data_IF_341462959666
#
_entry.id   IF_341462959666
#
_cell.length_a   1.000
_cell.length_b   1.000
_cell.length_c   1.000
_cell.angle_alpha   90.00
_cell.angle_beta   90.00
_cell.angle_gamma   90.00
#
_symmetry.space_group_name_H-M   'P 1'
#
loop_
_entity.id
_entity.type
_entity.pdbx_description
1 polymer ?
#
# COMPACT_ATOMS: atom_id res chain seq x y z
N UNK A 1 16.95 1.89 -53.04
CA UNK A 1 16.11 1.11 -53.60
C UNK A 1 15.24 0.53 -52.41
N UNK A 2 14.58 1.71 -51.75
CA UNK A 2 13.55 1.36 -50.57
C UNK A 2 12.34 2.24 -50.61
N UNK A 3 11.51 1.80 -51.90
CA UNK A 3 10.11 2.00 -52.01
C UNK A 3 8.86 1.75 -52.20
N UNK A 4 9.45 -0.01 -51.73
CA UNK A 4 8.13 -1.08 -51.95
C UNK A 4 7.58 -1.10 -50.71
N UNK A 5 8.11 -1.35 -49.52
CA UNK A 5 7.94 -1.65 -47.68
C UNK A 5 6.24 -0.68 -47.15
N UNK A 6 6.18 0.65 -47.90
CA UNK A 6 5.36 1.40 -47.14
C UNK A 6 3.52 0.59 -47.74
N UNK A 7 3.46 0.27 -48.96
CA UNK A 7 2.16 -0.40 -49.22
C UNK A 7 1.12 -1.30 -48.08
N UNK A 8 2.26 -1.84 -47.02
CA UNK A 8 1.06 -2.89 -46.42
C UNK A 8 1.19 -2.38 -44.80
N UNK A 9 1.80 -1.46 -44.19
CA UNK A 9 1.36 -1.59 -42.98
C UNK A 9 0.11 -0.54 -42.71
N UNK A 10 -0.82 -0.98 -41.68
CA UNK A 10 -2.17 -0.83 -41.58
C UNK A 10 -1.68 1.16 -41.49
N UNK A 11 -2.33 1.86 -41.20
CA UNK A 11 -2.20 3.53 -41.08
C UNK A 11 -2.21 3.54 -39.87
N UNK A 12 -1.58 4.07 -38.95
CA UNK A 12 -1.56 5.18 -37.65
C UNK A 12 -2.90 5.62 -37.48
N UNK A 13 -3.29 5.32 -36.49
CA UNK A 13 -4.97 6.15 -35.86
C UNK A 13 -4.55 7.66 -35.68
N UNK A 14 -4.94 8.31 -36.58
CA UNK A 14 -5.32 10.00 -36.62
C UNK A 14 -5.57 10.38 -35.42
N UNK A 15 -5.97 9.81 -34.43
CA UNK A 15 -6.58 10.72 -33.13
C UNK A 15 -5.63 10.44 -32.32
N UNK A 16 -4.01 10.30 -32.56
CA UNK A 16 -3.08 10.07 -31.54
C UNK A 16 -3.09 11.49 -31.02
N UNK A 17 -3.05 11.94 -29.03
CA UNK A 17 -2.67 12.66 -28.36
C UNK A 17 -1.57 13.66 -28.83
N UNK A 18 -1.72 14.60 -29.09
CA UNK A 18 -0.68 15.87 -29.97
C UNK A 18 -0.39 16.60 -28.36
N UNK A 19 0.96 16.50 -28.50
CA UNK A 19 1.36 17.48 -27.47
C UNK A 19 1.68 19.11 -27.57
N UNK A 20 0.78 19.91 -27.20
CA UNK A 20 0.39 21.30 -28.44
C UNK A 20 2.43 21.98 -27.96
N UNK A 21 2.48 22.09 -29.14
CA UNK A 21 3.78 23.47 -29.10
C UNK A 21 3.82 24.72 -29.16
N UNK A 22 5.16 25.11 -28.17
CA UNK A 22 5.03 26.46 -28.01
C UNK A 22 4.30 27.23 -27.12
N UNK A 23 3.41 28.51 -27.13
CA UNK A 23 2.83 28.94 -26.35
C UNK A 23 1.41 28.64 -26.00
N UNK A 24 0.53 28.07 -26.91
CA UNK A 24 0.03 26.78 -26.66
C UNK A 24 0.07 25.90 -25.32
N UNK A 25 1.27 25.00 -24.99
CA UNK A 25 1.35 24.37 -23.89
C UNK A 25 0.90 25.16 -22.78
N UNK A 26 1.31 25.93 -22.99
CA UNK A 26 0.94 26.93 -20.98
C UNK A 26 -0.52 26.82 -21.24
N UNK A 27 -1.69 27.44 -21.95
CA UNK A 27 -3.23 27.59 -21.40
C UNK A 27 -3.92 26.24 -22.13
N UNK A 28 -3.21 25.10 -22.90
CA UNK A 28 -4.33 23.84 -23.38
C UNK A 28 -2.96 22.90 -23.02
N UNK A 29 -3.26 21.93 -22.21
CA UNK A 29 -2.98 21.04 -21.80
C UNK A 29 -2.87 20.05 -23.09
N UNK A 30 -2.21 18.73 -22.47
CA UNK A 30 -2.34 17.76 -23.34
C UNK A 30 -3.60 17.25 -23.95
N UNK A 31 -4.02 17.64 -25.47
CA UNK A 31 -5.25 17.12 -25.91
C UNK A 31 -5.45 15.89 -26.11
N UNK A 32 -6.13 14.79 -25.37
CA UNK A 32 -6.45 13.75 -25.02
C UNK A 32 -8.11 13.66 -25.83
N UNK A 33 -7.68 12.54 -26.65
CA UNK A 33 -8.81 11.72 -27.97
C UNK A 33 -10.56 11.75 -26.31
N UNK A 34 -11.83 12.52 -26.79
CA UNK A 34 -12.63 12.25 -25.94
C UNK A 34 -12.98 10.84 -25.66
N UNK A 35 -13.13 10.14 -26.88
CA UNK A 35 -13.89 8.30 -26.72
C UNK A 35 -11.60 8.02 -26.66
N UNK A 36 -11.71 7.74 -25.35
CA UNK A 36 -10.05 7.09 -25.45
C UNK A 36 -10.34 5.62 -25.36
N UNK A 37 -11.23 4.56 -24.81
CA UNK A 37 -11.76 3.38 -25.16
C UNK A 37 -11.37 2.94 -26.77
N UNK A 38 -11.85 4.14 -27.26
CA UNK A 38 -11.91 3.73 -29.15
C UNK A 38 -10.53 3.97 -29.58
N UNK A 39 -10.02 4.59 -29.36
CA UNK A 39 -8.64 4.60 -29.62
C UNK A 39 -7.37 3.82 -28.88
N UNK A 40 -7.53 3.36 -27.69
CA UNK A 40 -7.00 2.47 -27.32
C UNK A 40 -7.11 1.00 -28.18
N UNK A 41 -8.57 0.42 -28.66
CA UNK A 41 -8.76 -0.42 -29.23
C UNK A 41 -8.42 -0.47 -31.01
N UNK A 42 -8.17 0.70 -30.98
CA UNK A 42 -7.33 1.02 -32.94
C UNK A 42 -6.26 1.11 -32.44
N UNK A 43 -5.21 1.34 -31.56
CA UNK A 43 -4.19 0.87 -31.29
C UNK A 43 -3.67 -0.76 -31.09
N UNK A 44 -4.24 -1.10 -30.50
CA UNK A 44 -4.05 -2.40 -30.33
C UNK A 44 -4.19 -3.54 -31.81
N UNK A 45 -4.95 -3.01 -32.16
CA UNK A 45 -5.43 -3.52 -34.00
C UNK A 45 -4.47 -3.13 -34.72
N UNK A 46 -4.53 -2.13 -34.65
CA UNK A 46 -2.54 -1.65 -35.50
C UNK A 46 -1.25 -2.29 -34.82
N UNK A 47 -1.47 -2.23 -33.28
CA UNK A 47 0.15 -3.05 -33.24
C UNK A 47 0.00 -4.72 -33.36
N UNK A 48 -1.33 -5.10 -33.47
CA UNK A 48 -1.54 -6.78 -33.80
C UNK A 48 -1.45 -7.40 -34.88
N UNK A 49 -1.98 -6.04 -36.29
CA UNK A 49 -1.15 -6.25 -37.19
C UNK A 49 -0.27 -5.78 -37.66
N UNK A 50 0.88 -4.91 -37.18
CA UNK A 50 2.10 -4.89 -37.17
C UNK A 50 2.97 -6.11 -36.69
N UNK A 51 2.70 -6.55 -35.21
CA UNK A 51 3.39 -8.10 -34.99
C UNK A 51 3.72 -9.15 -35.65
N UNK A 52 1.75 -9.42 -36.31
CA UNK A 52 2.01 -9.83 -37.12
C UNK A 52 2.53 -10.27 -38.60
N UNK A 53 3.24 -9.09 -39.33
CA UNK A 53 3.74 -8.73 -40.27
C UNK A 53 5.42 -8.55 -39.79
N UNK A 54 6.07 -7.93 -38.50
CA UNK A 54 7.21 -7.86 -38.87
C UNK A 54 7.87 -8.72 -37.21
N UNK A 55 7.12 -9.52 -36.86
CA UNK A 55 7.36 -10.42 -35.68
C UNK A 55 7.30 -9.47 -34.14
N UNK A 56 7.18 -9.62 -33.22
CA UNK A 56 6.76 -9.56 -32.10
C UNK A 56 7.92 -9.25 -31.25
N UNK A 57 9.23 -9.56 -31.90
CA UNK A 57 10.33 -9.59 -31.49
C UNK A 57 11.14 -7.86 -32.07
N UNK A 58 10.55 -7.76 -33.39
CA UNK A 58 11.24 -6.56 -34.09
C UNK A 58 11.05 -5.53 -33.69
N UNK A 59 9.24 -5.65 -33.23
CA UNK A 59 8.34 -4.78 -33.40
C UNK A 59 8.30 -4.28 -31.45
N UNK A 60 9.23 -4.73 -31.39
CA UNK A 60 9.28 -4.95 -29.59
C UNK A 60 10.86 -3.77 -29.59
N UNK A 61 11.82 -4.04 -30.08
CA UNK A 61 12.95 -3.69 -30.16
C UNK A 61 12.75 -2.46 -30.54
N UNK A 62 12.13 -2.03 -31.95
CA UNK A 62 11.80 -1.10 -32.62
C UNK A 62 11.13 -0.15 -31.39
N UNK A 63 9.72 -0.51 -30.91
CA UNK A 63 9.14 0.17 -30.00
C UNK A 63 9.35 0.61 -28.68
N UNK A 64 10.89 0.02 -28.41
CA UNK A 64 11.19 0.41 -27.01
C UNK A 64 12.55 -0.08 -26.96
N UNK A 65 13.30 0.19 -28.24
CA UNK A 65 14.92 0.54 -28.25
C UNK A 65 15.42 -0.21 -27.04
N UNK A 66 15.66 -1.76 -27.83
CA UNK A 66 15.78 -2.39 -26.45
C UNK A 66 17.55 -2.60 -25.72
N UNK A 67 17.95 -1.65 -26.30
CA UNK A 67 19.56 -1.30 -25.94
C UNK A 67 19.85 -0.61 -24.35
N UNK A 68 18.83 0.83 -23.88
CA UNK A 68 18.85 1.33 -23.19
C UNK A 68 18.07 0.93 -21.82
N UNK A 69 16.79 0.66 -21.81
CA UNK A 69 15.82 0.03 -21.07
C UNK A 69 14.95 -0.99 -20.85
N UNK A 70 15.41 -1.76 -19.59
CA UNK A 70 14.71 -2.92 -19.49
C UNK A 70 13.07 -2.81 -19.33
N UNK A 71 12.33 -3.86 -19.79
CA UNK A 71 10.54 -3.81 -19.62
C UNK A 71 10.41 -3.45 -18.36
N UNK A 72 11.07 -3.69 -17.11
CA UNK A 72 10.90 -2.84 -16.15
C UNK A 72 10.79 -1.33 -15.84
N UNK A 73 11.59 -1.04 -16.64
CA UNK A 73 11.85 0.91 -16.68
C UNK A 73 10.42 1.74 -17.50
N UNK A 74 9.95 0.81 -18.18
CA UNK A 74 8.51 1.18 -18.53
C UNK A 74 6.98 0.76 -18.25
N UNK A 75 6.91 -0.14 -17.32
CA UNK A 75 6.21 -0.33 -16.78
C UNK A 75 6.25 0.08 -14.74
N UNK A 76 5.14 0.80 -14.85
CA UNK A 76 5.24 1.10 -13.10
C UNK A 76 4.39 -0.42 -12.68
N UNK A 77 5.53 -0.90 -11.57
CA UNK A 77 4.98 -1.93 -11.32
C UNK A 77 3.70 -2.00 -10.47
N UNK A 78 2.28 -2.62 -10.52
CA UNK A 78 1.11 -2.48 -10.44
C UNK A 78 1.07 -2.45 -8.74
N UNK A 79 1.92 -3.35 -8.39
CA UNK A 79 2.48 -3.22 -6.37
C UNK A 79 2.67 -1.66 -6.09
N UNK A 80 3.43 -1.02 -6.88
CA UNK A 80 3.70 0.67 -6.53
C UNK A 80 2.28 1.63 -6.85
N UNK A 81 2.30 0.92 -8.27
CA UNK A 81 0.69 1.66 -8.12
C UNK A 81 -0.62 1.43 -7.07
N UNK A 82 -0.84 0.38 -6.52
CA UNK A 82 -1.70 -0.19 -5.37
C UNK A 82 -0.92 0.19 -4.32
N UNK A 83 0.36 0.19 -4.15
CA UNK A 83 0.96 0.53 -2.58
C UNK A 83 0.85 2.57 -2.84
N UNK A 84 0.70 3.07 -3.98
CA UNK A 84 0.37 4.54 -4.05
C UNK A 84 -1.04 4.88 -3.71
N UNK A 85 -1.83 4.21 -4.58
CA UNK A 85 -3.22 4.54 -4.34
C UNK A 85 -3.73 4.05 -2.84
N UNK A 86 -3.22 3.48 -2.22
CA UNK A 86 -3.19 3.19 -0.34
C UNK A 86 -3.15 3.98 0.46
N UNK A 87 -1.71 4.77 -0.32
CA UNK A 87 -0.86 5.95 0.88
C UNK A 87 -1.80 7.00 0.49
N UNK A 88 -2.38 7.07 -0.74
CA UNK A 88 -2.83 8.32 -1.11
C UNK A 88 -4.53 8.19 -0.31
N UNK A 89 -4.94 7.13 0.09
CA UNK A 89 -6.39 6.97 0.82
C UNK A 89 -5.57 7.58 2.37
N UNK A 90 -5.25 7.04 2.57
CA UNK A 90 -4.23 7.85 4.35
C UNK A 90 -4.27 9.28 4.47
N UNK A 91 -3.20 9.44 3.57
CA UNK A 91 -3.28 11.04 3.27
C UNK A 91 -4.59 11.79 2.71
N UNK A 92 -5.48 11.23 2.29
CA UNK A 92 -6.59 11.99 2.30
C UNK A 92 -7.71 12.45 3.24
N UNK A 93 -7.29 11.16 4.41
CA UNK A 93 -7.88 11.04 5.72
C UNK A 93 -7.37 11.77 6.24
N UNK A 94 -6.08 11.76 6.40
CA UNK A 94 -5.31 13.56 7.30
C UNK A 94 -5.48 14.62 6.94
N UNK A 95 -5.62 14.90 5.46
CA UNK A 95 -6.26 16.13 5.05
C UNK A 95 -7.64 16.43 5.72
N UNK A 96 -8.42 15.80 5.51
CA UNK A 96 -9.48 15.66 5.44
C UNK A 96 -10.23 16.20 7.37
N UNK A 97 -8.70 15.34 7.99
CA UNK A 97 -9.09 15.79 9.62
C UNK A 97 -8.51 17.39 9.88
N UNK A 98 -7.17 17.55 8.76
CA UNK A 98 -6.77 18.62 9.16
C UNK A 98 -7.67 19.63 8.83
N UNK A 99 -8.58 19.50 7.81
CA UNK A 99 -9.47 20.88 7.66
C UNK A 99 -10.76 20.95 8.57
N UNK A 100 -11.17 19.49 9.69
CA UNK A 100 -11.75 19.62 10.25
C UNK A 100 -10.87 20.43 11.55
N UNK A 101 -9.90 20.21 12.27
CA UNK A 101 -9.40 20.82 12.65
C UNK A 101 -9.06 22.11 12.40
N UNK A 102 -9.03 22.97 11.44
CA UNK A 102 -8.82 24.09 11.10
C UNK A 102 -10.58 25.03 11.09
N UNK A 103 -11.84 24.06 11.08
CA UNK A 103 -12.95 24.38 11.88
C UNK A 103 -13.24 24.37 12.74
N UNK A 104 -12.96 23.28 13.96
CA UNK A 104 -12.80 23.62 15.10
C UNK A 104 -12.21 24.75 15.73
N UNK A 105 -11.40 25.11 15.35
CA UNK A 105 -10.67 26.68 15.76
C UNK A 105 -11.49 27.33 15.50
N UNK A 106 -12.18 27.98 14.95
CA UNK A 106 -13.55 28.72 14.08
C UNK A 106 -14.76 28.31 14.96
N UNK A 107 -15.05 27.30 15.48
CA UNK A 107 -16.06 27.39 16.71
C UNK A 107 -16.23 28.34 17.52
N UNK A 108 -17.31 28.81 17.57
CA UNK A 108 -17.68 29.78 18.80
C UNK A 108 -18.15 29.62 20.00
N UNK A 109 -19.14 28.40 20.05
CA UNK A 109 -20.08 27.82 20.75
C UNK A 109 -19.90 26.34 20.78
N UNK A 110 -19.97 25.64 22.03
CA UNK A 110 -20.08 24.56 22.54
C UNK A 110 -20.79 23.29 21.38
N UNK A 111 -22.14 23.93 21.30
CA UNK A 111 -23.14 23.55 20.37
C UNK A 111 -22.62 23.42 18.90
N UNK A 112 -21.77 24.43 18.32
CA UNK A 112 -21.37 24.02 17.12
C UNK A 112 -20.22 22.62 16.94
N UNK A 113 -19.32 22.50 18.06
CA UNK A 113 -18.32 21.16 17.73
C UNK A 113 -19.45 19.92 17.97
N UNK A 114 -20.32 19.50 18.42
CA UNK A 114 -21.41 18.77 17.78
C UNK A 114 -21.35 18.00 16.66
N UNK A 115 -21.30 19.05 15.51
CA UNK A 115 -21.49 18.50 14.07
C UNK A 115 -19.90 17.94 13.67
N UNK A 116 -19.15 19.24 14.25
CA UNK A 116 -17.71 19.04 13.87
C UNK A 116 -17.32 17.45 14.60
N UNK A 117 -17.47 17.20 15.34
CA UNK A 117 -16.80 16.11 16.18
C UNK A 117 -17.82 14.86 15.44
N UNK A 118 -18.72 14.79 15.27
CA UNK A 118 -19.41 13.82 14.42
C UNK A 118 -18.72 13.38 12.92
N UNK A 119 -18.16 14.85 12.41
CA UNK A 119 -17.25 14.24 11.15
C UNK A 119 -16.39 14.39 11.23
N UNK A 120 -15.23 13.99 12.44
CA UNK A 120 -13.80 13.73 12.76
C UNK A 120 -14.10 12.44 13.22
N UNK A 121 -15.42 12.24 13.90
CA UNK A 121 -15.14 10.53 14.24
C UNK A 121 -15.95 9.88 13.01
N UNK A 122 -16.18 10.18 12.15
CA UNK A 122 -16.33 9.79 10.62
C UNK A 122 -15.25 9.61 9.87
N UNK A 123 -14.29 10.65 10.21
CA UNK A 123 -13.09 10.83 9.04
C UNK A 123 -11.62 10.14 9.89
N UNK A 124 -11.83 9.60 11.17
CA UNK A 124 -11.12 8.57 12.11
C UNK A 124 -11.25 7.71 11.19
N UNK A 125 -12.95 7.31 11.30
CA UNK A 125 -12.83 5.79 10.89
C UNK A 125 -12.43 5.55 9.28
N UNK A 126 -12.46 6.67 8.60
CA UNK A 126 -12.06 5.96 7.12
C UNK A 126 -10.59 6.06 7.27
N UNK A 127 -9.76 6.73 8.19
CA UNK A 127 -8.43 6.91 7.81
C UNK A 127 -7.84 5.52 8.76
N UNK A 128 -8.68 5.08 10.08
CA UNK A 128 -8.21 3.75 10.64
C UNK A 128 -8.78 2.63 9.65
N UNK A 129 -9.52 2.85 8.40
CA UNK A 129 -9.86 1.37 7.51
C UNK A 129 -8.76 1.99 6.73
N UNK A 130 -8.69 2.97 6.09
CA UNK A 130 -7.15 3.22 5.24
C UNK A 130 -5.69 2.44 5.36
N UNK A 131 -5.83 3.02 6.84
CA UNK A 131 -4.16 2.28 7.37
C UNK A 131 -4.83 0.81 7.54
N UNK A 132 -5.73 0.08 8.28
CA UNK A 132 -5.69 -1.38 7.77
C UNK A 132 -5.27 -1.77 6.64
N UNK A 133 -6.36 -1.05 5.08
CA UNK A 133 -6.02 -1.44 4.24
C UNK A 133 -4.57 -1.29 3.16
N UNK A 134 -3.60 -0.73 4.25
CA UNK A 134 -2.48 -0.02 3.65
C UNK A 134 -1.52 -1.34 4.10
N UNK A 135 -1.83 -1.34 6.22
CA UNK A 135 -1.20 -2.32 5.93
C UNK A 135 -1.50 -4.01 6.23
N UNK A 136 -2.55 -4.54 5.71
CA UNK A 136 -2.78 -6.01 5.32
C UNK A 136 -2.32 -6.05 3.96
N UNK A 137 -2.18 -5.23 2.84
CA UNK A 137 -1.54 -4.65 1.77
C UNK A 137 0.26 -5.52 1.92
N UNK A 138 0.80 -4.60 3.20
CA UNK A 138 2.13 -4.30 2.85
C UNK A 138 2.72 -6.04 3.91
N UNK A 139 1.68 -6.67 4.72
CA UNK A 139 1.52 -7.63 5.33
C UNK A 139 1.99 -8.86 4.55
N UNK A 140 0.42 -9.14 3.57
CA UNK A 140 0.96 -10.22 2.86
C UNK A 140 1.71 -10.83 2.29
N UNK A 141 2.93 -10.37 1.52
CA UNK A 141 3.91 -10.75 0.95
C UNK A 141 4.86 -11.71 2.01
N UNK A 142 4.81 -11.06 3.33
CA UNK A 142 5.73 -11.54 4.31
C UNK A 142 4.82 -13.07 5.32
N UNK A 143 3.72 -12.82 4.51
CA UNK A 143 2.55 -14.15 5.61
C UNK A 143 2.94 -15.08 4.21
N UNK A 144 2.44 -14.52 3.41
CA UNK A 144 3.42 -15.79 1.73
C UNK A 144 4.43 -16.44 2.32
N UNK A 145 5.73 -15.43 2.42
CA UNK A 145 7.01 -15.98 2.35
C UNK A 145 7.07 -16.68 3.93
N UNK A 146 6.58 -16.41 5.28
CA UNK A 146 6.37 -17.29 6.41
C UNK A 146 5.76 -18.63 5.85
N UNK A 147 4.47 -18.80 5.03
CA UNK A 147 4.13 -20.06 4.86
C UNK A 147 4.59 -21.28 4.00
N UNK A 148 5.43 -20.32 3.12
CA UNK A 148 6.43 -21.18 1.96
C UNK A 148 7.24 -21.81 2.86
N UNK A 149 8.03 -20.86 3.80
CA UNK A 149 9.77 -21.30 4.88
C UNK A 149 8.86 -21.94 5.52
N UNK A 150 7.91 -22.11 6.29
CA UNK A 150 7.13 -23.02 6.91
C UNK A 150 6.87 -24.87 6.30
N UNK A 151 6.58 -24.69 5.34
CA UNK A 151 6.18 -25.97 4.14
C UNK A 151 7.54 -26.24 3.68
N UNK A 152 8.64 -25.42 3.39
CA UNK A 152 10.10 -25.63 2.70
C UNK A 152 10.95 -26.52 4.26
N UNK A 153 10.83 -26.06 4.99
CA UNK A 153 11.75 -26.50 6.10
C UNK A 153 11.14 -27.67 6.53
N UNK A 154 9.75 -28.21 6.58
CA UNK A 154 9.14 -29.60 6.94
C UNK A 154 9.73 -30.40 5.66
N UNK A 155 9.50 -30.04 4.75
CA UNK A 155 9.85 -30.92 3.69
C UNK A 155 11.30 -30.92 3.39
N UNK A 156 12.00 -30.11 3.96
CA UNK A 156 13.81 -30.95 4.18
C UNK A 156 13.61 -31.66 5.31
N UNK A 157 13.09 -31.48 6.32
CA UNK A 157 13.22 -32.23 7.27
C UNK A 157 12.92 -33.95 7.30
N UNK A 158 11.72 -33.40 6.71
CA UNK A 158 11.69 -35.15 6.29
C UNK A 158 12.55 -35.68 5.21
N UNK A 159 13.27 -35.00 4.09
CA UNK A 159 14.15 -35.59 3.60
C UNK A 159 15.78 -36.56 4.28
N UNK A 160 15.99 -35.28 4.79
CA UNK A 160 16.87 -35.35 6.33
C UNK A 160 16.97 -36.47 7.02
N UNK A 161 15.66 -36.59 7.18
CA UNK A 161 15.39 -37.99 7.93
C UNK A 161 15.30 -39.53 7.15
N UNK A 162 14.48 -39.19 5.76
CA UNK A 162 14.65 -40.19 5.20
C UNK A 162 16.13 -41.50 4.85
N UNK A 163 15.64 -42.56 5.27
CA UNK A 163 16.63 -43.68 5.01
C UNK A 163 17.02 -43.90 3.48
N UNK A 164 16.05 -43.69 2.70
CA UNK A 164 16.63 -43.96 1.33
C UNK A 164 17.51 -43.01 0.07
N UNK A 165 17.84 -41.71 1.00
CA UNK A 165 18.17 -40.92 0.19
C UNK A 165 19.68 -40.57 0.91
N UNK A 166 20.60 -40.42 -0.37
CA UNK A 166 22.07 -40.93 -0.45
C UNK A 166 22.57 -39.42 0.59
N UNK A 167 23.58 -39.48 1.05
CA UNK A 167 24.52 -38.45 2.13
C UNK A 167 24.84 -37.38 1.27
N UNK A 168 24.98 -37.21 -0.01
CA UNK A 168 25.04 -36.06 -0.30
C UNK A 168 23.86 -34.84 -0.35
N UNK A 169 22.73 -35.77 -0.66
CA UNK A 169 21.01 -35.15 -0.89
C UNK A 169 20.74 -34.83 0.51
N UNK A 170 21.21 -35.49 1.27
CA UNK A 170 20.76 -35.20 2.88
C UNK A 170 21.65 -33.76 3.30
N UNK A 171 22.87 -33.59 2.87
CA UNK A 171 23.64 -32.34 3.53
C UNK A 171 23.42 -31.03 2.35
N UNK A 172 22.80 -31.50 1.45
CA UNK A 172 22.01 -30.07 0.49
C UNK A 172 20.64 -29.74 1.11
N UNK A 173 20.34 -31.46 1.60
CA UNK A 173 18.34 -30.96 2.48
C UNK A 173 19.13 -29.74 3.56
N UNK A 174 19.84 -30.23 4.05
CA UNK A 174 20.35 -29.88 5.60
C UNK A 174 20.83 -27.99 5.58
N UNK A 175 21.19 -27.94 4.20
CA UNK A 175 21.79 -26.20 4.01
C UNK A 175 20.63 -25.70 3.56
N UNK A 176 19.53 -26.15 2.43
CA UNK A 176 17.66 -25.65 2.26
C UNK A 176 17.66 -25.25 3.09
N UNK A 177 17.12 -26.79 4.73
CA UNK A 177 16.41 -26.29 5.84
C UNK A 177 17.22 -25.10 6.33
N UNK A 178 18.53 -24.60 6.72
CA UNK A 178 18.72 -23.59 7.16
C UNK A 178 18.68 -22.56 6.47
N UNK A 179 19.03 -22.21 4.95
CA UNK A 179 18.35 -21.29 4.28
C UNK A 179 16.52 -20.76 4.67
N UNK A 180 15.94 -21.66 4.45
CA UNK A 180 14.27 -21.46 4.71
C UNK A 180 14.31 -21.07 6.03
N UNK A 181 15.32 -21.88 6.80
CA UNK A 181 15.10 -21.32 8.46
C UNK A 181 15.41 -19.77 8.95
N UNK A 182 16.42 -18.85 8.22
CA UNK A 182 16.75 -18.05 8.15
C UNK A 182 15.50 -16.89 7.60
N UNK A 183 14.68 -17.22 6.41
CA UNK A 183 14.23 -16.44 5.67
C UNK A 183 12.93 -16.25 6.77
N UNK A 184 12.30 -17.61 6.99
CA UNK A 184 11.01 -17.95 7.93
C UNK A 184 11.42 -16.90 9.00
N UNK A 185 12.43 -16.36 9.79
CA UNK A 185 12.95 -15.39 10.88
C UNK A 185 12.50 -14.30 10.57
N UNK A 186 13.08 -13.74 9.08
CA UNK A 186 13.20 -12.74 8.53
C UNK A 186 11.93 -12.51 8.17
N UNK A 187 10.95 -13.13 7.79
CA UNK A 187 9.86 -12.94 7.43
C UNK A 187 8.89 -12.18 8.73
N UNK A 188 9.06 -13.31 9.85
CA UNK A 188 8.15 -13.18 11.21
C UNK A 188 9.10 -11.63 11.81
N UNK A 189 9.99 -11.02 11.69
CA UNK A 189 10.53 -10.28 12.25
C UNK A 189 9.76 -8.93 11.20
N UNK A 190 9.64 -8.46 10.19
CA UNK A 190 8.37 -7.72 9.22
C UNK A 190 7.40 -7.97 9.45
N UNK A 191 6.74 -9.01 9.78
CA UNK A 191 5.07 -9.03 10.14
C UNK A 191 4.92 -8.39 11.50
N UNK A 192 5.88 -8.97 12.61
CA UNK A 192 5.61 -8.33 14.20
C UNK A 192 6.22 -6.60 14.15
N UNK A 193 7.13 -6.40 13.40
CA UNK A 193 7.14 -4.97 13.45
C UNK A 193 5.95 -3.75 12.51
N UNK A 194 5.46 -4.69 11.79
CA UNK A 194 4.39 -4.36 10.30
C UNK A 194 3.13 -4.09 11.38
N UNK A 195 2.79 -5.09 13.09
CA UNK A 195 1.87 -4.92 13.56
C UNK A 195 2.12 -4.01 14.59
N UNK A 196 3.08 -3.97 15.54
CA UNK A 196 3.64 -2.94 16.02
C UNK A 196 3.16 -1.80 15.77
N UNK A 197 3.73 -1.22 14.34
CA UNK A 197 3.80 0.30 13.70
C UNK A 197 2.34 0.78 13.52
N UNK A 198 1.13 -0.34 13.00
CA UNK A 198 -0.09 -0.33 13.19
C UNK A 198 -1.05 -0.01 13.95
N UNK A 199 -0.32 -0.80 15.37
CA UNK A 199 -1.20 -0.45 16.41
C UNK A 199 -0.60 0.71 17.06
N UNK A 200 0.27 1.44 16.95
CA UNK A 200 1.11 2.03 17.61
C UNK A 200 0.18 3.37 16.64
N UNK A 201 0.35 3.45 15.30
CA UNK A 201 -0.16 4.52 14.91
C UNK A 201 -1.54 4.88 15.18
N UNK A 202 -2.81 3.99 15.28
CA UNK A 202 -3.94 3.81 15.51
C UNK A 202 -4.22 4.19 17.46
N UNK A 203 -2.82 3.98 18.25
CA UNK A 203 -2.82 4.48 19.38
C UNK A 203 -2.93 5.83 19.54
N UNK A 204 -1.70 6.74 18.06
CA UNK A 204 -1.54 8.33 18.41
C UNK A 204 -3.01 8.91 18.05
N UNK A 205 -3.50 8.37 16.83
CA UNK A 205 -4.89 8.96 16.38
C UNK A 205 -5.92 8.76 18.00
N UNK A 206 -5.59 7.85 18.79
CA UNK A 206 -6.50 8.53 19.64
C UNK A 206 -6.38 9.55 20.68
N UNK A 207 -4.52 9.23 21.24
CA UNK A 207 -4.22 10.05 21.83
C UNK A 207 -4.44 11.84 21.75
N UNK A 208 -4.49 12.18 20.05
CA UNK A 208 -4.68 13.25 19.51
C UNK A 208 -5.79 13.79 19.78
N UNK A 209 -6.87 13.36 19.52
CA UNK A 209 -8.49 13.18 19.71
C UNK A 209 -8.64 13.52 21.06
N UNK A 210 -7.72 12.62 22.56
CA UNK A 210 -8.13 13.13 23.50
C UNK A 210 -7.79 14.18 23.68
N UNK A 211 -6.03 14.34 23.45
CA UNK A 211 -5.82 15.95 24.02
C UNK A 211 -6.57 17.17 23.26
N UNK A 212 -6.97 16.83 22.08
CA UNK A 212 -8.34 17.99 21.34
C UNK A 212 -8.99 18.09 22.49
N UNK A 213 -9.86 17.06 22.81
CA UNK A 213 -11.07 16.85 23.68
C UNK A 213 -10.64 17.71 24.87
N UNK A 214 -9.70 17.43 25.66
CA UNK A 214 -8.88 17.95 26.84
C UNK A 214 -9.05 19.70 26.79
N UNK A 215 -8.43 20.17 25.36
CA UNK A 215 -8.65 22.16 24.97
C UNK A 215 -9.52 22.36 24.66
N UNK A 216 -10.70 21.74 24.15
CA UNK A 216 -12.32 22.13 24.26
C UNK A 216 -12.84 22.24 25.33
N UNK A 217 -12.88 20.93 26.39
CA UNK A 217 -13.28 20.95 28.19
C UNK A 217 -12.79 22.21 28.55
N UNK A 218 -11.45 22.91 28.41
CA UNK A 218 -10.65 23.84 28.87
C UNK A 218 -11.29 25.01 28.41
N UNK A 219 -11.80 25.30 27.03
CA UNK A 219 -12.28 26.33 26.23
C UNK A 219 -13.31 26.58 26.11
N UNK A 220 -13.80 26.15 26.69
CA UNK A 220 -15.76 25.89 27.02
C UNK A 220 -16.22 25.55 28.24
N UNK A 221 -15.53 25.42 29.17
CA UNK A 221 -16.00 25.01 30.45
C UNK A 221 -16.81 23.51 30.62
N UNK A 222 -16.37 23.02 32.13
CA UNK A 222 -16.99 21.77 32.26
C UNK A 222 -18.49 21.37 31.94
N UNK A 223 -19.29 22.41 31.96
CA UNK A 223 -20.87 22.30 32.03
C UNK A 223 -21.16 22.10 31.07
N UNK A 224 -20.53 23.07 30.03
CA UNK A 224 -20.92 23.45 28.28
C UNK A 224 -20.70 22.20 28.10
N UNK A 225 -19.70 21.27 28.15
CA UNK A 225 -18.86 20.68 27.41
C UNK A 225 -19.58 19.40 27.71
N UNK A 226 -19.99 18.81 29.24
CA UNK A 226 -20.42 18.00 29.60
C UNK A 226 -22.29 17.42 29.16
N UNK A 227 -22.54 18.67 28.48
CA UNK A 227 -23.77 18.63 27.47
C UNK A 227 -23.40 18.00 26.06
N UNK A 228 -22.70 18.62 25.35
CA UNK A 228 -22.24 18.28 24.28
C UNK A 228 -21.38 16.95 24.03
N UNK A 229 -20.60 16.37 25.07
CA UNK A 229 -19.31 15.70 24.20
C UNK A 229 -18.87 14.62 25.61
N UNK A 230 -19.02 14.71 26.82
CA UNK A 230 -18.96 13.93 27.89
C UNK A 230 -19.22 12.44 27.18
N UNK A 231 -20.09 11.95 26.35
CA UNK A 231 -20.54 11.01 25.78
C UNK A 231 -19.42 10.43 24.88
N UNK A 232 -18.67 11.39 24.08
CA UNK A 232 -17.63 11.33 23.21
C UNK A 232 -16.31 10.81 24.04
N UNK A 233 -16.10 11.81 25.23
CA UNK A 233 -14.78 11.86 26.08
C UNK A 233 -14.44 10.36 26.43
N UNK A 234 -15.93 9.72 26.71
CA UNK A 234 -16.02 8.45 27.33
C UNK A 234 -15.18 7.07 26.40
N UNK A 235 -16.22 7.66 24.92
CA UNK A 235 -15.81 6.62 24.13
C UNK A 235 -13.95 6.56 23.46
N UNK A 236 -14.12 7.94 23.56
CA UNK A 236 -12.40 7.87 22.77
C UNK A 236 -11.16 7.20 24.41
N UNK A 237 -11.43 7.29 25.14
CA UNK A 237 -10.86 6.65 26.49
C UNK A 237 -11.20 5.49 26.12
N UNK A 238 -12.21 4.64 25.90
CA UNK A 238 -12.50 3.52 25.55
C UNK A 238 -11.66 2.66 24.27
N UNK A 239 -11.86 3.46 23.42
CA UNK A 239 -11.07 3.63 21.97
C UNK A 239 -9.27 3.17 21.79
N UNK A 240 -9.00 4.36 22.81
CA UNK A 240 -7.75 4.21 23.23
C UNK A 240 -7.42 3.52 24.12
N UNK A 241 -8.25 2.49 25.05
CA UNK A 241 -7.12 1.46 26.31
C UNK A 241 -7.53 0.45 25.46
N UNK A 242 -8.57 0.17 24.64
CA UNK A 242 -8.46 -0.71 23.89
C UNK A 242 -7.54 -0.93 22.52
N UNK A 243 -6.63 0.22 21.94
CA UNK A 243 -6.10 0.39 21.11
C UNK A 243 -4.50 -0.09 21.40
N UNK A 244 -4.14 0.09 22.96
CA UNK A 244 -3.02 0.43 23.70
C UNK A 244 -2.88 -1.40 24.53
N UNK A 245 -3.88 -1.69 24.69
CA UNK A 245 -3.69 -3.48 25.07
C UNK A 245 -4.08 -4.05 23.78
N UNK A 246 -3.94 -3.78 22.43
CA UNK A 246 -3.24 -4.26 21.28
C UNK A 246 -2.08 -3.97 20.79
N UNK A 247 -1.53 -2.63 21.01
CA UNK A 247 -0.51 -2.85 20.98
C UNK A 247 0.77 -3.56 21.97
N UNK A 248 0.40 -3.34 23.25
CA UNK A 248 1.16 -4.15 24.07
C UNK A 248 1.06 -6.02 24.15
N UNK A 249 -0.02 -6.00 23.58
CA UNK A 249 -0.23 -7.83 22.92
C UNK A 249 1.13 -8.01 21.75
N UNK A 250 0.91 -6.29 20.40
CA UNK A 250 1.59 -7.02 19.82
C UNK A 250 3.35 -7.11 19.96
N UNK A 251 3.62 -6.01 21.00
CA UNK A 251 5.01 -5.65 21.31
C UNK A 251 5.50 -6.64 22.04
N UNK A 252 4.58 -7.23 23.20
CA UNK A 252 4.43 -8.99 24.03
C UNK A 252 5.44 -10.23 23.14
N UNK A 253 4.62 -9.65 21.91
CA UNK A 253 4.61 -11.00 20.95
C UNK A 253 5.82 -11.00 19.97
N UNK A 254 6.38 -9.50 20.11
CA UNK A 254 7.85 -9.07 19.31
C UNK A 254 8.66 -9.80 20.57
N UNK A 255 8.60 -9.26 21.65
CA UNK A 255 9.36 -9.41 22.63
C UNK A 255 9.45 -11.25 22.77
N UNK A 256 8.87 -12.10 22.88
CA UNK A 256 8.70 -13.88 23.25
C UNK A 256 9.14 -14.02 21.73
N UNK A 257 9.24 -13.90 20.58
CA UNK A 257 10.20 -14.12 19.31
C UNK A 257 11.57 -13.87 19.49
N UNK A 258 11.77 -12.58 19.97
CA UNK A 258 13.31 -12.04 20.24
C UNK A 258 14.42 -13.60 21.46
N UNK A 259 13.74 -13.56 22.22
CA UNK A 259 13.77 -14.45 23.01
C UNK A 259 13.94 -15.87 22.62
N UNK A 260 12.61 -16.14 21.61
CA UNK A 260 12.89 -17.62 21.42
C UNK A 260 14.10 -17.67 20.31
N UNK A 261 14.69 -16.72 19.52
CA UNK A 261 15.88 -16.55 18.42
C UNK A 261 16.87 -16.99 19.76
N UNK A 262 16.95 -16.06 20.54
CA UNK A 262 18.13 -15.75 21.63
C UNK A 262 18.53 -17.45 22.35
N UNK A 263 17.61 -18.13 22.23
CA UNK A 263 17.62 -19.27 23.17
C UNK A 263 17.71 -20.58 21.78
N UNK A 264 17.72 -20.44 20.55
CA UNK A 264 18.31 -20.69 19.17
C UNK A 264 19.76 -20.74 18.94
N UNK A 265 20.06 -19.85 19.32
CA UNK A 265 21.40 -19.47 19.78
C UNK A 265 22.74 -20.18 20.05
#
# INVERSE_FOLDING_TARGET
>A
TVHSLNASVSKLPKALPKEPTGLKAVFVGMQMPQNKTKLCRDLEEYFTRAAEKVGSRVLHEVMFEAAAHTVDDYYEKMSDVQRNNLSQKITFGEDELKNIAFERENCTVMKDLEDVYRREDEAVLKLISALAEYYNYELQPYLDSQSLASKKIQHYSEQIKSPDLGERVKNESKEQHLYWGCLLMEAKDVIQKLYVEHKAEIVSIFQELIEQIKIDKHRFGAGAFDLVAAGRELLLYKELHAARVQLLQSKRNQLKQDKDKIEIQ
#
